data_IF_910800590532
#
_entry.id   IF_910800590532
#
_cell.length_a   1.000
_cell.length_b   1.000
_cell.length_c   1.000
_cell.angle_alpha   90.00
_cell.angle_beta   90.00
_cell.angle_gamma   90.00
#
_symmetry.space_group_name_H-M   'P 1'
#
loop_
_entity.id
_entity.type
_entity.pdbx_description
1 polymer ?
#
# COMPACT_ATOMS: atom_id res chain seq x y z
N UNK A 1 -20.31 -8.83 14.89
CA UNK A 1 -20.79 -9.84 15.04
C UNK A 1 -20.25 -11.25 14.76
N UNK A 2 -20.41 -12.26 15.38
CA UNK A 2 -19.79 -13.40 14.52
C UNK A 2 -20.10 -13.94 13.28
N UNK A 3 -21.32 -13.63 12.81
CA UNK A 3 -22.03 -13.69 11.64
C UNK A 3 -21.16 -13.01 10.58
N UNK A 4 -20.67 -11.74 11.30
CA UNK A 4 -19.64 -11.00 10.19
C UNK A 4 -18.24 -11.16 10.00
N UNK A 5 -17.52 -12.17 10.61
CA UNK A 5 -16.51 -12.94 10.90
C UNK A 5 -16.18 -13.87 10.36
N UNK A 6 -17.63 -14.40 9.59
CA UNK A 6 -17.63 -16.32 9.28
C UNK A 6 -17.38 -17.02 10.39
N UNK A 7 -17.42 -16.78 11.65
CA UNK A 7 -17.37 -17.66 12.81
C UNK A 7 -18.34 -17.89 14.15
N UNK A 8 -18.93 -19.53 14.08
CA UNK A 8 -19.67 -19.32 15.08
C UNK A 8 -20.00 -18.68 16.25
N UNK A 9 -20.17 -18.37 16.88
CA UNK A 9 -20.40 -17.59 18.29
C UNK A 9 -19.85 -18.58 19.27
N UNK A 10 -19.98 -20.13 19.35
CA UNK A 10 -19.57 -21.33 20.19
C UNK A 10 -17.97 -21.30 19.83
N UNK A 11 -17.26 -21.03 18.99
CA UNK A 11 -15.91 -20.61 18.61
C UNK A 11 -15.67 -19.76 19.52
N UNK A 12 -16.18 -18.48 19.03
CA UNK A 12 -15.73 -17.73 20.15
C UNK A 12 -15.70 -17.62 21.43
N UNK A 13 -16.64 -18.24 21.96
CA UNK A 13 -16.74 -18.75 23.39
C UNK A 13 -15.70 -19.43 23.80
N UNK A 14 -14.81 -19.89 23.07
CA UNK A 14 -13.84 -21.28 23.61
C UNK A 14 -12.11 -19.90 23.45
N UNK A 15 -12.57 -18.86 23.03
CA UNK A 15 -11.34 -17.78 22.43
C UNK A 15 -11.58 -16.56 23.70
N UNK A 16 -12.78 -17.01 24.37
CA UNK A 16 -13.16 -16.17 25.70
C UNK A 16 -13.46 -15.16 25.39
N UNK A 17 -14.69 -15.04 24.53
CA UNK A 17 -15.69 -14.36 24.49
C UNK A 17 -16.95 -14.44 25.22
N UNK A 18 -17.56 -14.47 26.13
CA UNK A 18 -18.21 -14.76 27.03
C UNK A 18 -19.64 -14.13 27.18
N UNK A 19 -19.32 -12.53 26.95
CA UNK A 19 -20.67 -11.49 26.71
C UNK A 19 -20.28 -10.57 25.78
N UNK A 20 -21.46 -10.14 25.56
CA UNK A 20 -21.71 -9.54 24.54
C UNK A 20 -20.88 -7.90 24.82
N UNK A 21 -21.89 -7.04 24.12
CA UNK A 21 -21.21 -5.68 24.63
C UNK A 21 -22.41 -5.10 25.66
N UNK A 22 -23.51 -5.59 25.84
CA UNK A 22 -24.56 -4.92 26.85
C UNK A 22 -24.65 -6.05 28.07
N UNK A 23 -23.05 -6.73 28.53
CA UNK A 23 -23.21 -7.91 29.34
C UNK A 23 -23.76 -9.05 29.14
N UNK A 24 -24.58 -9.43 28.21
CA UNK A 24 -25.77 -10.60 28.05
C UNK A 24 -25.06 -11.57 27.79
N UNK A 25 -25.28 -12.72 28.18
CA UNK A 25 -24.36 -13.86 28.04
C UNK A 25 -24.34 -14.44 26.14
N UNK A 26 -23.41 -14.87 25.71
CA UNK A 26 -23.32 -15.42 24.14
C UNK A 26 -24.05 -16.33 24.09
N UNK A 27 -24.63 -16.57 22.96
CA UNK A 27 -26.23 -17.26 22.71
C UNK A 27 -26.14 -17.51 21.35
N UNK A 28 -26.07 -16.41 20.08
CA UNK A 28 -26.11 -16.61 19.08
C UNK A 28 -24.91 -15.60 18.01
N UNK A 29 -24.99 -15.73 16.94
CA UNK A 29 -24.13 -15.31 15.89
C UNK A 29 -24.52 -14.09 15.48
N UNK A 30 -25.53 -12.86 15.71
CA UNK A 30 -25.70 -12.21 15.72
C UNK A 30 -26.17 -10.73 16.60
N UNK A 31 -25.35 -11.38 18.28
CA UNK A 31 -25.23 -10.45 18.95
C UNK A 31 -23.64 -9.61 19.11
N UNK A 32 -23.59 -8.67 19.16
CA UNK A 32 -22.04 -7.55 18.87
C UNK A 32 -21.60 -7.94 20.33
N UNK A 33 -19.93 -7.63 19.50
CA UNK A 33 -19.17 -8.46 20.56
C UNK A 33 -18.09 -7.60 20.49
N UNK A 34 -17.62 -6.79 21.67
CA UNK A 34 -16.26 -5.99 22.23
C UNK A 34 -15.25 -6.64 21.77
N UNK A 35 -14.54 -5.95 20.65
CA UNK A 35 -13.26 -6.97 20.01
C UNK A 35 -12.28 -6.78 21.29
N UNK A 36 -11.12 -7.59 21.58
CA UNK A 36 -10.00 -7.86 22.36
C UNK A 36 -9.04 -7.19 21.48
N UNK A 37 -7.71 -6.35 22.70
CA UNK A 37 -7.33 -5.27 21.55
C UNK A 37 -6.21 -6.03 21.07
N UNK A 38 -6.09 -7.40 20.97
CA UNK A 38 -4.68 -7.99 20.14
C UNK A 38 -5.54 -8.93 19.27
N UNK A 39 -6.63 -8.78 19.02
CA UNK A 39 -7.39 -9.99 18.31
C UNK A 39 -7.17 -9.21 16.45
N UNK A 40 -7.41 -9.83 15.88
CA UNK A 40 -7.49 -9.69 14.32
C UNK A 40 -8.22 -10.19 13.44
N UNK A 41 -9.12 -9.49 12.64
CA UNK A 41 -10.03 -10.35 11.47
C UNK A 41 -9.48 -9.85 10.23
N UNK A 42 -8.76 -11.29 9.43
CA UNK A 42 -8.23 -11.28 8.10
C UNK A 42 -8.56 -11.14 6.86
N UNK A 43 -8.41 -10.16 6.14
CA UNK A 43 -9.16 -10.68 4.58
C UNK A 43 -8.90 -11.87 4.11
N UNK A 44 -10.24 -12.16 3.62
CA UNK A 44 -10.52 -13.64 3.33
C UNK A 44 -9.80 -13.79 1.99
N UNK A 45 -9.13 -12.91 0.82
CA UNK A 45 -8.29 -12.98 0.47
C UNK A 45 -6.54 -13.93 0.68
N UNK A 46 -6.61 -13.61 1.85
CA UNK A 46 -4.99 -14.22 2.56
C UNK A 46 -5.27 -15.20 3.11
N UNK A 47 -6.73 -16.05 3.13
CA UNK A 47 -6.69 -17.10 4.19
C UNK A 47 -5.51 -18.20 3.21
N UNK A 48 -5.93 -18.46 1.81
CA UNK A 48 -5.16 -19.65 1.28
C UNK A 48 -3.60 -18.90 1.12
N UNK A 49 -3.25 -18.08 1.62
CA UNK A 49 -1.43 -17.87 1.79
C UNK A 49 -1.68 -18.74 3.46
N UNK A 50 -2.22 -18.24 4.26
CA UNK A 50 -1.72 -18.61 5.48
C UNK A 50 -1.79 -19.97 5.52
N UNK A 51 -2.89 -20.83 5.06
CA UNK A 51 -3.15 -22.08 5.22
C UNK A 51 -1.68 -23.12 4.10
N UNK A 52 -1.67 -22.58 3.41
CA UNK A 52 -0.27 -22.70 2.61
C UNK A 52 0.85 -22.32 3.52
N UNK A 53 0.97 -21.32 3.97
CA UNK A 53 2.19 -21.08 5.11
C UNK A 53 2.30 -21.94 5.98
N UNK A 54 1.18 -22.46 6.89
CA UNK A 54 0.93 -23.11 7.81
C UNK A 54 1.51 -24.93 7.37
N UNK A 55 1.02 -25.45 6.28
CA UNK A 55 1.40 -26.60 5.51
C UNK A 55 2.70 -26.81 5.50
N UNK A 56 3.65 -25.49 4.86
CA UNK A 56 4.79 -25.53 4.76
C UNK A 56 5.59 -25.22 6.15
N UNK A 57 5.34 -24.89 7.47
CA UNK A 57 5.69 -24.95 8.20
C UNK A 57 5.89 -26.60 9.20
N UNK A 58 4.54 -27.16 8.81
CA UNK A 58 4.12 -28.44 9.65
C UNK A 58 5.11 -29.59 8.31
N UNK A 59 5.25 -29.08 6.96
CA UNK A 59 6.40 -29.72 6.62
C UNK A 59 7.85 -30.10 6.53
N UNK A 60 7.94 -28.07 7.01
CA UNK A 60 9.59 -27.86 7.29
C UNK A 60 9.90 -28.85 8.89
N UNK A 61 9.08 -28.62 10.02
CA UNK A 61 8.77 -29.43 11.21
C UNK A 61 9.25 -30.62 10.93
N UNK A 62 8.43 -31.63 10.30
CA UNK A 62 8.51 -32.85 10.07
C UNK A 62 9.75 -33.61 9.27
N UNK A 63 9.86 -32.63 8.26
CA UNK A 63 10.91 -33.53 7.13
C UNK A 63 12.05 -33.00 7.37
N UNK A 64 12.80 -31.20 7.88
CA UNK A 64 14.04 -30.71 8.44
C UNK A 64 14.14 -30.86 9.81
N UNK A 65 13.43 -30.54 10.58
CA UNK A 65 13.86 -30.74 12.13
C UNK A 65 13.35 -32.42 12.96
N UNK A 66 12.72 -32.98 12.32
CA UNK A 66 12.02 -34.45 12.56
C UNK A 66 11.19 -34.46 13.89
N UNK A 67 10.14 -33.01 13.90
CA UNK A 67 9.29 -33.12 15.14
C UNK A 67 7.78 -33.48 14.56
N UNK A 68 7.23 -33.28 15.62
CA UNK A 68 5.28 -33.30 14.81
C UNK A 68 5.05 -31.90 14.42
N UNK A 69 4.37 -31.97 13.41
CA UNK A 69 3.19 -31.30 13.18
C UNK A 69 2.58 -30.17 13.81
N UNK A 70 3.17 -28.81 13.78
CA UNK A 70 2.59 -27.99 14.89
C UNK A 70 0.74 -27.59 15.06
N UNK A 71 0.64 -27.32 13.47
CA UNK A 71 -0.44 -26.42 13.12
C UNK A 71 -2.16 -27.22 12.53
N UNK A 72 -1.07 -28.41 11.69
CA UNK A 72 -2.64 -29.42 10.92
C UNK A 72 -3.44 -28.57 10.82
N UNK A 73 -3.37 -27.41 9.88
CA UNK A 73 -5.07 -26.85 9.44
C UNK A 73 -4.89 -27.84 8.04
N UNK A 74 -5.85 -27.30 7.49
CA UNK A 74 -6.30 -28.03 6.54
C UNK A 74 -7.61 -27.16 5.92
N UNK A 75 -8.24 -26.25 6.48
CA UNK A 75 -8.97 -25.05 6.18
C UNK A 75 -8.94 -24.06 6.41
N UNK A 76 -9.18 -22.78 6.14
CA UNK A 76 -9.30 -21.21 7.06
C UNK A 76 -9.36 -21.38 8.34
N UNK A 77 -10.66 -21.97 8.56
CA UNK A 77 -11.48 -22.27 9.79
C UNK A 77 -10.50 -22.62 11.10
N UNK A 78 -9.66 -23.73 10.47
CA UNK A 78 -8.48 -24.23 11.39
C UNK A 78 -7.29 -23.10 11.89
N UNK A 79 -7.65 -22.18 11.09
CA UNK A 79 -6.32 -20.83 11.78
C UNK A 79 -7.05 -20.45 12.70
N UNK A 80 -8.35 -20.64 13.45
CA UNK A 80 -9.29 -19.43 14.18
C UNK A 80 -8.11 -19.67 15.25
N UNK A 81 -7.61 -18.71 16.06
CA UNK A 81 -7.30 -19.28 17.77
C UNK A 81 -5.64 -18.90 17.44
N UNK A 82 -4.94 -19.18 15.75
CA UNK A 82 -4.24 -18.94 15.80
C UNK A 82 -2.67 -18.00 16.20
N UNK A 83 -1.84 -17.89 16.62
CA UNK A 83 -1.25 -16.22 16.71
C UNK A 83 -0.32 -16.45 15.59
N UNK A 84 -0.12 -14.64 15.17
CA UNK A 84 0.33 -14.04 14.30
C UNK A 84 1.08 -12.63 14.78
N UNK A 85 2.40 -12.58 14.15
CA UNK A 85 3.14 -11.15 14.30
C UNK A 85 3.00 -10.39 13.07
N UNK A 86 2.04 -9.26 14.01
CA UNK A 86 1.94 -8.14 13.12
C UNK A 86 3.03 -7.13 12.78
N UNK A 87 3.61 -6.99 11.66
CA UNK A 87 4.89 -6.22 11.54
C UNK A 87 4.62 -4.93 10.58
N UNK A 88 5.12 -3.40 11.02
CA UNK A 88 4.66 -2.38 10.26
C UNK A 88 5.96 -1.98 9.52
N UNK A 89 5.79 -1.61 8.19
CA UNK A 89 6.82 -0.98 7.50
C UNK A 89 7.77 0.26 8.46
N UNK A 90 9.05 0.16 8.22
CA UNK A 90 9.87 1.23 8.40
C UNK A 90 9.89 0.79 10.31
N UNK A 91 9.49 -0.50 10.76
CA UNK A 91 9.78 -0.61 12.13
C UNK A 91 10.47 -2.23 12.22
N UNK A 92 10.88 -2.10 13.65
CA UNK A 92 11.48 -3.71 13.63
C UNK A 92 10.95 -4.33 15.21
N UNK A 93 9.40 -3.75 15.62
CA UNK A 93 9.08 -4.21 16.62
C UNK A 93 7.77 -5.02 15.90
N UNK A 94 7.77 -6.19 16.07
CA UNK A 94 6.34 -7.18 15.66
C UNK A 94 5.54 -7.06 17.46
N UNK A 95 4.17 -7.31 16.62
CA UNK A 95 3.10 -7.05 17.79
C UNK A 95 2.11 -8.34 17.22
N UNK A 96 2.24 -9.36 18.87
CA UNK A 96 1.33 -10.55 18.86
C UNK A 96 0.25 -10.15 18.81
N UNK A 97 -0.54 -10.77 17.80
CA UNK A 97 -1.99 -10.97 17.62
C UNK A 97 -2.22 -12.20 17.38
N UNK A 98 -3.91 -12.57 17.59
CA UNK A 98 -4.81 -13.79 17.25
C UNK A 98 -5.67 -13.43 16.08
N UNK A 99 -5.87 -14.50 15.32
CA UNK A 99 -6.63 -14.26 14.13
C UNK A 99 -8.07 -14.87 15.10
N UNK A 100 -9.13 -14.65 14.64
CA UNK A 100 -10.14 -14.39 15.36
C UNK A 100 -11.64 -14.35 14.08
N UNK A 101 -11.32 -14.62 13.16
CA UNK A 101 -12.15 -14.01 11.74
C UNK A 101 -11.75 -13.85 10.24
N UNK A 102 -12.62 -13.85 9.83
CA UNK A 102 -12.36 -13.53 8.41
C UNK A 102 -13.06 -12.40 7.53
N UNK A 103 -13.09 -11.71 6.91
CA UNK A 103 -14.11 -10.83 6.06
C UNK A 103 -14.07 -10.59 4.67
N UNK A 104 -15.14 -10.59 4.14
CA UNK A 104 -15.29 -9.86 2.39
C UNK A 104 -14.81 -8.43 2.15
N UNK A 105 -13.65 -8.26 2.98
CA UNK A 105 -13.37 -6.97 2.41
C UNK A 105 -11.66 -6.86 2.24
N UNK A 106 -10.82 -6.21 1.13
CA UNK A 106 -9.70 -6.35 0.59
C UNK A 106 -8.43 -5.67 2.08
N UNK A 107 -9.20 -5.19 3.22
CA UNK A 107 -8.11 -4.61 4.44
C UNK A 107 -8.65 -5.75 5.85
N UNK A 108 -7.75 -5.51 6.88
CA UNK A 108 -7.40 -6.37 7.91
C UNK A 108 -8.31 -5.51 8.97
N UNK A 109 -9.18 -5.76 10.38
CA UNK A 109 -9.38 -5.36 10.99
C UNK A 109 -8.82 -5.83 12.22
N UNK A 110 -8.78 -4.52 13.37
CA UNK A 110 -7.95 -4.79 14.54
C UNK A 110 -8.29 -3.61 15.48
N UNK A 111 -8.25 -3.88 16.71
CA UNK A 111 -8.32 -2.78 17.82
C UNK A 111 -7.34 -1.80 17.60
N UNK A 112 -8.14 -0.44 17.66
CA UNK A 112 -7.56 0.99 17.40
C UNK A 112 -5.91 1.11 18.37
N UNK A 113 -6.02 0.43 19.25
CA UNK A 113 -4.62 -0.22 20.17
C UNK A 113 -3.82 -0.66 19.60
N UNK A 114 -4.04 -1.87 18.55
CA UNK A 114 -3.39 -2.96 18.00
C UNK A 114 -2.60 -2.21 16.85
N UNK A 115 -3.07 -1.26 16.07
CA UNK A 115 -2.44 -0.95 15.39
C UNK A 115 -1.86 0.32 15.66
N UNK A 116 -2.29 1.19 16.42
CA UNK A 116 -1.27 2.34 17.30
C UNK A 116 0.29 1.73 17.58
N UNK A 117 -0.18 0.73 18.48
CA UNK A 117 0.82 -0.34 18.96
C UNK A 117 1.94 -0.43 17.73
N UNK A 118 1.65 -0.84 16.64
CA UNK A 118 2.92 -0.68 15.20
C UNK A 118 3.07 0.00 15.25
N UNK A 119 2.72 1.75 15.09
CA UNK A 119 2.79 3.05 14.99
C UNK A 119 2.54 2.92 14.03
N UNK A 120 1.37 2.99 13.52
CA UNK A 120 0.69 3.45 12.68
C UNK A 120 -0.67 4.33 12.22
N UNK A 121 -1.20 5.17 11.27
CA UNK A 121 -1.95 6.25 11.89
C UNK A 121 -3.28 6.03 11.12
N UNK A 122 -3.14 4.88 10.38
CA UNK A 122 -4.55 4.25 9.61
C UNK A 122 -4.87 5.20 8.44
N UNK A 123 -4.82 6.12 7.97
CA UNK A 123 -4.55 7.15 6.84
C UNK A 123 -4.78 6.09 5.48
N UNK A 124 -4.22 5.26 5.50
CA UNK A 124 -3.95 4.46 3.98
C UNK A 124 -2.93 3.59 4.11
N UNK A 125 -2.14 3.27 5.32
CA UNK A 125 -0.88 2.70 5.96
C UNK A 125 -1.37 1.19 5.86
N UNK A 126 -0.24 0.05 5.00
CA UNK A 126 -0.36 -0.96 5.02
C UNK A 126 0.44 -1.86 5.82
N UNK A 127 0.04 -2.96 6.62
CA UNK A 127 1.05 -3.77 7.40
C UNK A 127 0.88 -5.15 7.04
N UNK A 128 2.09 -5.45 7.25
CA UNK A 128 2.82 -6.81 7.29
C UNK A 128 2.59 -8.01 7.87
N UNK A 129 1.61 -8.88 7.82
CA UNK A 129 1.24 -10.43 8.79
C UNK A 129 2.12 -11.76 8.30
N UNK A 130 2.64 -11.87 9.82
CA UNK A 130 3.40 -13.29 9.61
C UNK A 130 2.76 -14.42 10.33
N UNK A 131 2.69 -15.73 10.15
CA UNK A 131 2.18 -16.61 11.15
C UNK A 131 3.18 -17.07 12.65
N UNK A 132 3.49 -16.59 13.53
CA UNK A 132 3.92 -16.25 14.03
C UNK A 132 5.34 -18.07 14.59
N UNK A 133 4.74 -19.03 13.99
CA UNK A 133 6.06 -19.99 14.04
C UNK A 133 6.87 -20.15 12.93
N UNK A 134 6.35 -19.38 11.92
CA UNK A 134 7.22 -18.93 10.58
C UNK A 134 8.15 -18.04 11.00
N UNK A 135 7.48 -16.96 12.07
CA UNK A 135 8.45 -15.79 12.20
C UNK A 135 10.02 -16.32 13.05
N UNK A 136 9.71 -17.33 14.06
CA UNK A 136 10.12 -18.00 14.10
C UNK A 136 11.09 -18.71 13.68
N UNK A 137 11.00 -19.35 13.34
CA UNK A 137 11.84 -20.17 12.49
C UNK A 137 13.18 -20.51 11.37
N UNK A 138 11.91 -18.68 10.71
CA UNK A 138 12.48 -18.45 9.36
C UNK A 138 13.22 -17.44 9.36
N UNK A 139 13.32 -16.54 10.13
CA UNK A 139 14.05 -15.38 10.69
C UNK A 139 15.53 -15.84 11.13
N UNK A 140 16.50 -15.02 10.88
CA UNK A 140 17.60 -14.96 11.29
C UNK A 140 18.29 -13.83 10.96
N UNK A 141 18.91 -13.08 12.05
CA UNK A 141 19.92 -11.79 12.04
C UNK A 141 20.75 -12.21 10.71
N UNK A 142 21.55 -13.15 10.26
CA UNK A 142 22.68 -13.12 9.22
C UNK A 142 21.75 -13.15 7.72
N UNK A 143 20.59 -13.23 7.67
CA UNK A 143 20.16 -12.66 6.78
C UNK A 143 19.59 -11.81 5.91
N UNK A 144 20.13 -10.68 7.40
CA UNK A 144 19.52 -9.25 6.66
C UNK A 144 20.57 -8.44 6.59
N UNK A 145 20.14 -7.77 5.48
CA UNK A 145 20.86 -6.87 4.32
C UNK A 145 22.16 -5.87 5.21
N UNK A 146 23.34 -5.97 4.74
CA UNK A 146 24.26 -5.33 5.62
C UNK A 146 24.32 -3.80 5.87
N UNK A 147 23.58 -3.33 4.78
CA UNK A 147 23.07 -1.78 4.76
C UNK A 147 22.65 -1.37 5.19
N UNK A 148 22.74 0.06 5.89
CA UNK A 148 21.54 0.95 6.62
C UNK A 148 20.46 1.21 5.79
N UNK A 149 19.26 0.46 6.58
CA UNK A 149 17.87 0.56 6.01
C UNK A 149 17.08 -0.68 6.30
N UNK A 150 18.65 -1.76 5.73
CA UNK A 150 17.94 -3.35 5.58
C UNK A 150 17.66 -4.09 6.91
N UNK A 151 17.71 -3.34 8.26
CA UNK A 151 17.32 -3.90 9.56
C UNK A 151 16.05 -3.67 9.92
N UNK A 152 15.47 -2.32 9.27
CA UNK A 152 14.27 -2.01 9.80
C UNK A 152 13.46 -3.17 8.84
N UNK A 153 12.01 -3.37 8.94
CA UNK A 153 11.21 -4.13 8.21
C UNK A 153 11.37 -5.94 8.33
N UNK A 154 12.27 -6.07 9.61
CA UNK A 154 12.35 -7.52 10.12
C UNK A 154 11.81 -7.40 11.88
N UNK A 155 11.39 -8.48 12.10
CA UNK A 155 10.67 -8.07 13.72
C UNK A 155 12.13 -8.54 14.69
N UNK A 156 13.01 -8.10 14.92
CA UNK A 156 13.75 -7.93 16.04
C UNK A 156 13.22 -8.01 17.94
N UNK A 157 12.50 -7.66 17.64
CA UNK A 157 11.73 -7.61 18.93
C UNK A 157 10.51 -7.87 18.81
N UNK A 158 9.50 -8.80 19.64
CA UNK A 158 7.84 -9.71 19.48
C UNK A 158 7.48 -8.63 20.95
N UNK A 159 6.57 -7.92 20.67
CA UNK A 159 5.40 -7.32 21.92
C UNK A 159 4.45 -8.16 21.86
N UNK A 160 4.61 -8.91 22.98
CA UNK A 160 3.60 -9.97 23.41
C UNK A 160 2.24 -9.10 23.90
N UNK A 161 2.38 -8.26 24.69
CA UNK A 161 1.20 -7.62 25.86
C UNK A 161 1.12 -5.88 25.06
N UNK A 162 -0.14 -5.83 24.93
CA UNK A 162 -0.38 -4.63 24.47
C UNK A 162 -0.37 -3.41 26.24
N UNK A 163 -0.28 -2.34 25.73
CA UNK A 163 0.04 -1.56 26.60
C UNK A 163 -0.39 0.05 26.67
N UNK A 164 -1.68 0.72 26.70
CA UNK A 164 -2.75 1.80 26.19
C UNK A 164 -1.60 2.91 26.06
N UNK A 165 -0.73 3.17 27.82
CA UNK A 165 0.14 4.00 27.62
C UNK A 165 1.28 3.99 27.09
N UNK A 166 2.00 2.87 26.51
CA UNK A 166 3.21 3.49 25.37
C UNK A 166 2.61 2.84 24.08
N UNK A 167 1.53 3.23 23.48
CA UNK A 167 1.14 3.24 21.93
C UNK A 167 1.16 4.73 21.97
N UNK A 168 0.84 5.27 20.76
CA UNK A 168 0.95 6.20 19.76
C UNK A 168 -0.26 7.29 20.43
N UNK A 169 0.13 8.59 20.20
CA UNK A 169 -0.77 9.22 20.57
C UNK A 169 -2.25 9.07 19.93
N UNK A 170 -2.25 9.20 18.38
CA UNK A 170 -3.70 9.24 18.02
C UNK A 170 -4.53 8.42 18.32
N UNK A 171 -4.51 6.65 18.73
CA UNK A 171 -5.24 6.38 19.51
C UNK A 171 -5.46 6.72 20.27
N UNK A 172 -5.70 7.64 21.43
CA UNK A 172 -5.85 8.09 22.66
C UNK A 172 -6.57 9.13 22.18
N UNK A 173 -6.93 9.22 21.03
CA UNK A 173 -8.00 10.52 20.94
C UNK A 173 -9.21 9.68 20.03
N UNK A 174 -9.15 8.75 19.94
CA UNK A 174 -10.59 7.80 19.95
C UNK A 174 -11.72 7.92 20.56
N UNK A 175 -13.02 8.82 19.95
CA UNK A 175 -13.95 8.80 20.96
C UNK A 175 -14.13 7.25 21.04
N UNK A 176 -14.79 6.97 22.38
CA UNK A 176 -14.98 5.58 22.92
C UNK A 176 -16.55 5.75 24.14
N UNK A 177 -17.11 7.07 23.79
CA UNK A 177 -18.59 7.14 24.09
C UNK A 177 -20.04 6.51 23.32
N UNK A 178 -20.82 5.81 23.96
CA UNK A 178 -21.70 5.39 23.15
C UNK A 178 -22.62 6.08 22.50
N UNK A 179 -22.82 7.33 23.14
CA UNK A 179 -23.54 9.16 22.23
C UNK A 179 -23.19 10.39 22.81
N UNK A 180 -23.48 11.13 21.80
CA UNK A 180 -22.41 12.43 22.25
C UNK A 180 -24.00 13.30 22.70
N UNK A 181 -23.78 13.76 24.07
CA UNK A 181 -24.48 14.19 24.82
C UNK A 181 -24.71 15.43 24.02
N UNK A 182 -26.00 16.33 24.15
CA UNK A 182 -26.65 17.54 23.54
C UNK A 182 -25.73 18.49 23.61
N UNK A 183 -25.14 18.74 24.61
CA UNK A 183 -24.29 19.82 24.58
C UNK A 183 -23.70 20.00 24.27
N UNK A 184 -22.63 18.88 23.40
CA UNK A 184 -21.65 19.03 22.38
C UNK A 184 -22.31 19.64 21.32
N UNK A 185 -23.82 18.88 21.04
CA UNK A 185 -23.35 19.72 19.97
C UNK A 185 -24.43 20.88 19.59
N UNK A 186 -24.76 21.55 20.64
CA UNK A 186 -25.40 23.21 21.33
C UNK A 186 -23.59 24.01 21.19
N UNK A 187 -22.88 23.47 21.54
CA UNK A 187 -22.08 24.12 21.52
C UNK A 187 -21.14 24.33 20.31
N UNK A 188 -21.06 23.05 19.35
CA UNK A 188 -20.58 23.18 18.11
C UNK A 188 -20.51 24.45 17.35
N UNK A 189 -21.84 24.77 17.59
CA UNK A 189 -22.79 26.03 17.27
C UNK A 189 -21.64 27.29 16.85
N UNK A 190 -20.71 27.70 17.84
CA UNK A 190 -20.28 28.54 18.54
C UNK A 190 -18.92 28.04 17.97
N UNK A 191 -18.29 27.32 16.74
CA UNK A 191 -17.38 26.44 16.75
C UNK A 191 -16.03 26.72 17.26
N UNK A 192 -16.08 26.13 18.72
CA UNK A 192 -15.21 26.49 19.66
C UNK A 192 -13.56 25.01 19.12
N UNK A 193 -12.89 25.69 19.53
CA UNK A 193 -11.47 24.73 19.30
C UNK A 193 -11.62 23.45 19.95
N UNK A 194 -11.27 22.04 19.32
CA UNK A 194 -11.95 20.93 20.25
C UNK A 194 -11.75 20.68 21.82
N UNK A 195 -10.46 21.34 21.89
CA UNK A 195 -10.11 21.23 23.23
C UNK A 195 -10.69 21.99 24.30
N UNK A 196 -11.44 22.68 23.80
CA UNK A 196 -11.99 23.44 24.88
C UNK A 196 -13.66 22.45 25.31
N UNK A 197 -13.52 21.56 24.58
CA UNK A 197 -14.87 20.76 24.75
C UNK A 197 -14.08 18.96 25.47
N UNK A 198 -13.06 18.97 25.80
CA UNK A 198 -12.41 17.53 25.72
C UNK A 198 -13.12 17.43 27.14
N UNK A 199 -12.79 17.94 28.42
CA UNK A 199 -13.27 17.60 29.74
C UNK A 199 -15.30 16.99 29.48
N UNK A 200 -15.95 16.96 28.71
CA UNK A 200 -17.22 16.66 28.27
C UNK A 200 -17.01 15.84 27.37
N UNK A 201 -16.07 14.86 26.74
CA UNK A 201 -16.00 14.05 25.43
C UNK A 201 -15.41 12.79 26.53
N UNK A 202 -15.75 11.12 25.84
CA UNK A 202 -15.37 10.23 26.81
C UNK A 202 -14.41 9.50 25.66
N UNK A 203 -12.70 10.10 25.67
CA UNK A 203 -11.77 9.31 24.45
C UNK A 203 -10.92 8.41 25.71
N UNK A 204 -10.06 7.96 24.92
CA UNK A 204 -9.25 6.45 25.48
C UNK A 204 -7.98 7.28 26.50
N UNK A 205 -7.84 8.78 26.26
CA UNK A 205 -6.64 9.48 26.88
C UNK A 205 -7.11 9.32 28.30
N UNK A 206 -8.55 9.56 28.57
CA UNK A 206 -9.14 9.77 29.81
C UNK A 206 -9.60 8.82 30.69
N UNK A 207 -9.11 7.59 29.77
CA UNK A 207 -9.53 6.36 30.48
C UNK A 207 -7.97 5.56 31.35
N UNK A 208 -7.10 6.04 30.83
CA UNK A 208 -5.74 5.28 30.97
C UNK A 208 -5.68 5.43 32.48
N UNK A 209 -4.92 4.14 32.93
CA UNK A 209 -4.41 3.68 34.47
C UNK A 209 -6.01 2.80 34.47
N UNK A 210 -7.11 2.76 33.93
CA UNK A 210 -7.80 1.56 34.35
C UNK A 210 -8.12 0.41 33.37
N UNK A 211 -8.95 -0.35 33.56
CA UNK A 211 -9.15 -1.32 32.81
C UNK A 211 -10.46 -0.74 31.82
N UNK A 212 -10.64 -0.03 31.42
CA UNK A 212 -11.18 1.36 30.89
C UNK A 212 -10.73 1.31 29.79
N UNK A 213 -9.13 1.27 29.72
CA UNK A 213 -8.48 1.97 28.36
C UNK A 213 -8.26 1.06 27.37
N UNK A 214 -8.64 -0.47 27.86
CA UNK A 214 -8.46 -1.71 26.84
C UNK A 214 -9.92 -1.83 26.72
N UNK A 215 -11.16 -1.93 26.99
CA UNK A 215 -12.51 -2.70 27.44
C UNK A 215 -13.33 -1.05 27.72
N UNK A 216 -14.65 -1.56 27.32
CA UNK A 216 -16.03 -0.42 27.71
C UNK A 216 -16.26 0.29 26.38
N UNK A 217 -15.34 0.06 25.50
CA UNK A 217 -15.73 1.24 23.96
C UNK A 217 -17.03 1.11 23.51
N UNK A 218 -17.72 2.16 23.57
CA UNK A 218 -18.81 2.81 22.77
C UNK A 218 -18.77 3.25 21.22
N UNK A 219 -19.74 2.96 20.58
CA UNK A 219 -20.21 3.71 19.18
C UNK A 219 -21.54 3.87 19.16
N UNK A 220 -20.85 5.25 18.35
CA UNK A 220 -22.50 5.88 18.02
C UNK A 220 -23.41 5.42 16.86
N UNK A 221 -22.91 4.56 16.20
CA UNK A 221 -23.88 4.46 14.78
C UNK A 221 -23.48 3.15 14.51
N UNK A 222 -24.52 2.19 14.37
CA UNK A 222 -24.18 1.14 13.84
C UNK A 222 -24.15 0.65 12.52
N UNK A 223 -23.63 -0.72 12.33
CA UNK A 223 -23.22 -0.69 10.27
C UNK A 223 -24.30 -2.36 10.41
N UNK A 224 -24.67 -2.64 9.45
CA UNK A 224 -25.28 -3.63 8.97
C UNK A 224 -23.85 -4.74 8.96
N UNK A 225 -23.37 -4.33 7.78
CA UNK A 225 -22.24 -5.18 7.59
C UNK A 225 -20.78 -4.74 7.75
N UNK A 226 -19.81 -4.97 8.51
CA UNK A 226 -18.21 -4.38 8.69
C UNK A 226 -17.80 -4.52 6.96
N UNK A 227 -18.34 -5.47 6.01
CA UNK A 227 -17.59 -5.69 4.96
C UNK A 227 -18.84 -5.42 4.02
N UNK A 228 -20.06 -4.48 3.73
CA UNK A 228 -20.97 -4.42 3.06
C UNK A 228 -20.09 -2.85 2.05
N UNK A 229 -19.96 -3.06 0.68
CA UNK A 229 -19.44 -2.60 -0.18
C UNK A 229 -19.14 -2.52 -1.36
N UNK A 230 -18.56 -2.22 -2.67
CA UNK A 230 -17.81 -2.78 -3.92
C UNK A 230 -16.47 -3.35 -2.88
N UNK A 231 -16.23 -4.61 -3.49
CA UNK A 231 -14.93 -5.43 -2.53
C UNK A 231 -13.50 -4.98 -3.19
N UNK A 232 -13.56 -4.38 -4.10
CA UNK A 232 -12.94 -3.53 -4.66
C UNK A 232 -12.90 -2.33 -5.44
N UNK A 233 -12.08 -1.17 -5.54
CA UNK A 233 -12.13 -0.30 -6.41
C UNK A 233 -12.36 0.06 -7.50
N UNK A 234 -13.08 1.00 -7.75
CA UNK A 234 -12.78 0.81 -9.44
C UNK A 234 -11.21 1.24 -10.44
N UNK A 235 -11.13 1.67 -9.49
CA UNK A 235 -9.30 2.22 -9.72
C UNK A 235 -8.68 0.80 -9.76
N UNK A 236 -8.26 -0.02 -9.55
CA UNK A 236 -7.75 -1.21 -9.51
C UNK A 236 -8.44 -2.30 -10.93
N UNK A 237 -9.93 -1.90 -11.02
CA UNK A 237 -10.27 -2.84 -11.79
C UNK A 237 -10.08 -2.17 -13.26
N UNK A 238 -9.79 -0.84 -13.39
CA UNK A 238 -9.31 -0.02 -14.64
C UNK A 238 -7.52 -0.16 -14.84
N UNK A 239 -7.95 -0.93 -16.49
CA UNK A 239 -6.41 -1.00 -16.70
C UNK A 239 -5.65 0.15 -17.03
N UNK A 240 -6.12 1.24 -18.28
CA UNK A 240 -5.22 2.50 -18.59
C UNK A 240 -5.56 3.52 -17.26
N UNK A 241 -4.38 4.59 -17.73
CA UNK A 241 -4.39 5.91 -17.30
C UNK A 241 -5.51 6.85 -17.40
N UNK A 242 -6.06 6.42 -19.03
CA UNK A 242 -6.80 7.22 -19.80
C UNK A 242 -8.36 7.16 -19.17
N UNK A 243 -9.01 5.36 -19.20
CA UNK A 243 -9.59 5.00 -17.94
C UNK A 243 -9.93 5.41 -17.00
N UNK A 244 -8.81 5.27 -15.94
CA UNK A 244 -9.09 5.90 -14.68
C UNK A 244 -9.18 7.70 -14.64
N UNK A 245 -8.80 8.29 -15.58
CA UNK A 245 -8.52 9.75 -15.50
C UNK A 245 -10.07 10.17 -16.21
N UNK A 246 -10.86 9.54 -17.15
CA UNK A 246 -12.05 9.66 -17.56
C UNK A 246 -12.92 9.38 -16.83
N UNK A 247 -12.85 8.25 -16.26
CA UNK A 247 -13.77 7.61 -14.73
C UNK A 247 -13.56 8.78 -13.31
N UNK A 248 -12.57 9.31 -13.05
CA UNK A 248 -12.66 10.31 -11.96
C UNK A 248 -13.47 11.34 -12.76
N UNK A 249 -12.97 12.20 -13.85
CA UNK A 249 -14.04 13.52 -14.27
C UNK A 249 -15.46 13.41 -14.75
N UNK A 250 -15.71 11.83 -15.14
CA UNK A 250 -16.93 11.47 -15.36
C UNK A 250 -17.63 11.88 -13.98
N UNK A 251 -17.50 11.04 -13.11
CA UNK A 251 -17.58 11.38 -11.22
C UNK A 251 -17.83 12.42 -11.58
N UNK A 252 -17.01 13.83 -11.31
CA UNK A 252 -16.52 15.03 -10.94
C UNK A 252 -18.40 15.54 -11.67
N UNK A 253 -18.48 15.06 -12.99
CA UNK A 253 -19.60 15.81 -13.55
C UNK A 253 -20.94 15.60 -13.13
N UNK A 254 -21.09 14.21 -11.87
CA UNK A 254 -22.23 14.06 -11.87
C UNK A 254 -22.18 14.67 -10.40
N UNK A 255 -21.17 15.16 -9.87
CA UNK A 255 -21.09 15.67 -8.15
C UNK A 255 -21.57 17.23 -7.81
N UNK A 256 -22.32 17.48 -7.61
CA UNK A 256 -22.59 19.38 -7.34
C UNK A 256 -21.56 19.57 -6.80
N UNK A 257 -20.34 19.35 -5.61
CA UNK A 257 -19.20 19.54 -4.91
C UNK A 257 -17.98 20.21 -5.33
N UNK A 258 -18.41 19.48 -6.45
CA UNK A 258 -16.88 19.60 -7.71
C UNK A 258 -16.93 20.13 -8.86
N UNK A 259 -16.24 21.03 -9.24
CA UNK A 259 -16.07 22.27 -10.37
C UNK A 259 -14.78 20.98 -11.15
N UNK A 260 -15.60 20.07 -12.59
CA UNK A 260 -14.60 19.82 -13.09
C UNK A 260 -13.80 20.23 -13.74
N UNK A 261 -13.50 21.60 -14.37
CA UNK A 261 -13.19 22.19 -15.04
C UNK A 261 -11.92 22.26 -14.15
N UNK A 262 -12.15 23.26 -12.70
CA UNK A 262 -11.37 22.94 -11.84
C UNK A 262 -10.59 21.98 -11.40
N UNK A 263 -10.83 20.92 -11.64
CA UNK A 263 -10.10 19.58 -11.08
C UNK A 263 -9.08 19.71 -12.54
N UNK A 264 -9.69 19.46 -13.52
CA UNK A 264 -9.43 18.61 -15.01
C UNK A 264 -8.23 19.85 -15.38
N UNK A 265 -7.88 21.14 -14.97
CA UNK A 265 -6.78 22.08 -14.84
C UNK A 265 -5.88 21.49 -13.66
N UNK A 266 -6.40 21.36 -12.85
CA UNK A 266 -5.37 21.46 -11.52
C UNK A 266 -4.36 19.51 -12.00
N UNK A 267 -5.00 19.04 -12.34
CA UNK A 267 -4.00 17.18 -12.92
C UNK A 267 -3.32 18.02 -14.15
N UNK A 268 -3.76 18.25 -14.97
CA UNK A 268 -2.68 18.95 -16.32
C UNK A 268 -1.67 19.80 -15.66
N UNK A 269 -1.62 20.81 -14.40
CA UNK A 269 -0.83 21.67 -14.14
C UNK A 269 -0.05 20.99 -13.05
N UNK A 270 -0.36 19.78 -11.95
CA UNK A 270 0.21 19.22 -11.24
C UNK A 270 1.08 17.68 -11.70
N UNK A 271 0.45 17.33 -12.25
CA UNK A 271 1.20 16.02 -12.85
C UNK A 271 1.44 15.98 -14.25
N UNK A 272 0.46 16.73 -15.21
CA UNK A 272 1.09 16.06 -16.91
C UNK A 272 1.84 16.84 -16.88
N UNK A 273 1.83 18.20 -16.97
CA UNK A 273 2.71 19.31 -17.27
C UNK A 273 4.42 19.16 -17.12
N UNK A 274 4.40 18.86 -15.37
CA UNK A 274 5.55 18.49 -14.61
C UNK A 274 6.48 17.42 -15.61
N UNK A 275 5.51 16.40 -15.57
CA UNK A 275 6.13 15.08 -16.05
C UNK A 275 6.22 15.15 -17.07
N UNK A 276 5.75 15.79 -18.46
CA UNK A 276 6.19 15.99 -19.75
C UNK A 276 7.18 16.73 -19.63
N UNK A 277 7.44 17.64 -18.54
CA UNK A 277 8.74 18.58 -18.90
C UNK A 277 10.04 17.91 -18.50
N UNK A 278 9.52 17.62 -17.67
CA UNK A 278 10.62 16.58 -16.73
C UNK A 278 11.46 15.43 -17.69
N UNK A 279 10.12 14.74 -18.41
CA UNK A 279 10.74 13.64 -19.99
C UNK A 279 11.16 14.61 -20.37
N UNK A 280 10.93 15.70 -21.38
CA UNK A 280 11.60 15.96 -22.09
C UNK A 280 13.08 16.73 -22.14
N UNK A 281 13.17 17.36 -20.37
CA UNK A 281 14.44 17.74 -20.15
C UNK A 281 15.26 16.23 -19.86
N UNK A 282 14.70 15.18 -19.66
CA UNK A 282 15.50 14.30 -19.46
C UNK A 282 16.16 13.63 -20.77
N UNK A 283 15.23 13.23 -21.89
CA UNK A 283 15.16 12.73 -23.12
C UNK A 283 16.06 13.99 -23.80
N UNK A 284 16.32 15.20 -23.39
CA UNK A 284 17.31 15.71 -23.99
C UNK A 284 18.70 15.75 -23.57
N UNK A 285 18.95 14.84 -22.12
CA UNK A 285 19.95 15.03 -21.52
C UNK A 285 20.80 13.94 -21.01
N UNK A 286 19.65 12.77 -21.74
CA UNK A 286 19.81 11.40 -21.04
C UNK A 286 21.15 10.61 -21.45
N UNK A 287 21.52 9.95 -20.60
CA UNK A 287 22.79 8.83 -21.18
C UNK A 287 22.22 7.70 -22.33
N UNK A 288 23.52 6.72 -22.42
CA UNK A 288 23.02 6.01 -24.02
C UNK A 288 23.34 4.79 -22.77
N UNK A 289 22.74 3.53 -22.68
CA UNK A 289 22.83 2.19 -22.12
C UNK A 289 23.35 1.39 -22.81
N UNK A 290 23.89 0.38 -22.86
CA UNK A 290 24.61 -0.57 -23.58
C UNK A 290 23.69 -1.57 -22.57
N UNK A 291 22.43 -2.67 -23.37
CA UNK A 291 22.00 -3.40 -23.39
C UNK A 291 22.64 -4.66 -22.34
N UNK A 292 24.22 -5.17 -23.21
CA UNK A 292 24.44 -6.59 -22.80
C UNK A 292 25.41 -5.88 -21.82
N UNK A 293 26.38 -5.13 -21.09
CA UNK A 293 26.86 -4.88 -20.03
C UNK A 293 26.68 -3.73 -19.43
N UNK A 294 25.18 -3.31 -19.74
CA UNK A 294 24.58 -1.93 -18.72
C UNK A 294 25.66 -0.93 -18.40
N UNK A 295 26.76 -0.58 -18.87
CA UNK A 295 27.51 0.56 -19.08
C UNK A 295 26.49 1.59 -19.87
N UNK A 296 26.97 2.82 -18.91
CA UNK A 296 26.10 4.71 -19.46
C UNK A 296 27.08 5.18 -19.84
N UNK A 297 27.21 5.67 -21.48
CA UNK A 297 27.78 6.75 -21.92
C UNK A 297 27.21 7.93 -21.60
N UNK A 298 27.90 9.04 -21.26
CA UNK A 298 27.02 10.47 -22.00
C UNK A 298 27.01 10.93 -23.02
N UNK A 299 27.32 10.05 -23.94
CA UNK A 299 27.15 10.12 -25.64
C UNK A 299 26.99 9.10 -26.25
N UNK A 300 26.85 9.29 -27.35
CA UNK A 300 26.71 8.16 -28.22
C UNK A 300 27.81 7.43 -28.87
N UNK A 301 28.45 6.18 -28.82
CA UNK A 301 30.24 6.10 -29.59
C UNK A 301 29.53 6.24 -31.00
N UNK A 302 30.62 6.85 -31.19
CA UNK A 302 30.21 7.09 -33.44
C UNK A 302 30.64 5.46 -34.10
N UNK A 303 30.85 4.59 -33.16
CA UNK A 303 30.72 3.03 -34.08
C UNK A 303 29.23 2.50 -34.08
N UNK A 304 28.40 3.06 -32.69
CA UNK A 304 27.17 2.75 -32.85
C UNK A 304 27.06 1.32 -31.95
N UNK A 305 28.23 0.67 -31.69
CA UNK A 305 28.19 -0.29 -30.83
C UNK A 305 28.62 0.19 -29.43
N UNK A 306 28.84 -0.76 -28.33
CA UNK A 306 29.24 -0.77 -27.31
C UNK A 306 30.93 -0.78 -27.31
N UNK A 307 31.72 0.31 -26.67
CA UNK A 307 33.01 0.62 -27.05
C UNK A 307 33.86 -0.22 -25.40
N UNK A 308 32.87 -0.71 -24.64
CA UNK A 308 33.35 -1.12 -23.50
C UNK A 308 34.16 -2.33 -23.24
N UNK A 309 35.04 -2.60 -22.96
CA UNK A 309 36.10 -3.79 -22.68
C UNK A 309 35.31 -4.84 -22.57
N UNK A 310 34.87 -6.05 -22.79
CA UNK A 310 34.46 -7.22 -21.89
C UNK A 310 35.06 -7.57 -20.41
N UNK A 311 34.05 -6.89 -19.50
CA UNK A 311 34.84 -7.51 -18.45
C UNK A 311 34.33 -9.18 -18.47
N UNK A 312 36.02 -9.83 -18.14
CA UNK A 312 36.22 -11.58 -18.00
C UNK A 312 35.63 -11.79 -17.22
N UNK A 313 34.39 -12.68 -17.39
CA UNK A 313 33.31 -13.27 -16.38
C UNK A 313 34.16 -14.57 -17.07
N UNK A 314 34.97 -14.92 -15.79
CA UNK A 314 35.75 -15.94 -15.45
C UNK A 314 36.73 -15.87 -14.41
N UNK A 315 36.21 -16.21 -12.79
CA UNK A 315 37.26 -16.52 -11.41
C UNK A 315 38.22 -17.36 -12.16
N UNK A 316 38.77 -17.89 -13.05
CA UNK A 316 39.90 -18.93 -13.18
C UNK A 316 41.32 -18.65 -13.44
N UNK A 317 41.67 -17.17 -13.19
CA UNK A 317 43.50 -17.38 -14.00
C UNK A 317 43.31 -16.16 -13.85
N UNK A 318 43.13 -15.10 -13.35
CA UNK A 318 43.45 -14.03 -13.38
C UNK A 318 44.36 -13.76 -11.90
N UNK A 319 44.64 -14.80 -11.71
CA UNK A 319 45.59 -14.47 -10.09
C UNK A 319 47.05 -15.13 -10.72
N UNK A 320 47.32 -15.41 -11.91
CA UNK A 320 48.10 -15.57 -12.30
C UNK A 320 49.24 -14.86 -13.10
N UNK A 321 48.92 -13.23 -13.41
CA UNK A 321 49.31 -12.23 -13.96
C UNK A 321 49.47 -12.31 -15.71
N UNK A 322 48.83 -13.39 -15.87
CA UNK A 322 48.55 -13.32 -17.72
C UNK A 322 47.44 -12.48 -17.86
N UNK A 323 47.74 -11.14 -18.31
CA UNK A 323 46.88 -10.46 -19.42
C UNK A 323 46.43 -11.21 -20.50
N UNK A 324 45.04 -12.03 -20.70
CA UNK A 324 45.09 -11.92 -22.21
C UNK A 324 44.54 -11.04 -23.18
N UNK A 325 45.44 -11.07 -24.60
CA UNK A 325 45.77 -10.29 -25.40
C UNK A 325 44.20 -9.58 -25.69
N UNK A 326 44.55 -8.16 -25.67
CA UNK A 326 42.79 -7.08 -26.10
C UNK A 326 41.78 -7.52 -26.03
N UNK A 327 40.80 -7.88 -24.97
CA UNK A 327 39.71 -8.13 -24.50
C UNK A 327 38.33 -7.52 -25.46
N UNK A 328 38.08 -8.41 -26.78
CA UNK A 328 37.31 -7.71 -27.75
C UNK A 328 36.33 -6.76 -26.51
N UNK A 329 35.69 -5.80 -27.77
CA UNK A 329 34.63 -4.70 -27.19
C UNK A 329 33.68 -5.34 -26.93
N UNK A 330 32.75 -5.23 -25.91
CA UNK A 330 31.55 -5.46 -25.83
C UNK A 330 30.71 -6.19 -27.61
N UNK A 331 30.62 -4.76 -27.97
CA UNK A 331 29.83 -4.99 -29.40
C UNK A 331 28.08 -5.23 -28.99
N UNK A 332 27.96 -4.53 -28.25
CA UNK A 332 26.58 -5.18 -27.69
C UNK A 332 25.14 -3.15 -28.00
N UNK A 333 24.17 -3.52 -27.97
CA UNK A 333 23.25 -2.72 -28.56
C UNK A 333 23.39 -1.47 -27.58
N UNK A 334 23.46 -0.63 -27.82
CA UNK A 334 23.10 0.75 -27.32
C UNK A 334 21.43 1.29 -27.43
N UNK A 335 20.70 1.49 -25.98
CA UNK A 335 19.66 1.93 -26.08
C UNK A 335 19.74 3.38 -25.54
N UNK A 336 18.68 4.50 -25.91
CA UNK A 336 18.14 5.65 -25.19
C UNK A 336 17.74 4.98 -23.39
N UNK A 337 17.88 5.95 -22.76
CA UNK A 337 16.78 5.46 -20.95
C UNK A 337 15.77 5.76 -21.12
N UNK A 338 15.24 7.19 -21.90
CA UNK A 338 14.30 7.82 -22.28
C UNK A 338 13.88 7.65 -24.16
N UNK A 339 12.69 6.89 -24.09
CA UNK A 339 12.05 6.55 -25.14
C UNK A 339 11.51 8.04 -26.08
N UNK A 340 11.11 7.86 -26.74
CA UNK A 340 9.98 9.25 -27.56
C UNK A 340 8.87 8.94 -27.47
N UNK A 341 8.44 7.44 -27.18
CA UNK A 341 7.24 7.36 -26.99
C UNK A 341 6.69 7.27 -25.14
N UNK A 342 7.76 7.69 -24.36
CA UNK A 342 7.59 8.06 -22.84
C UNK A 342 7.31 9.53 -22.65
N UNK A 343 7.77 10.64 -23.96
CA UNK A 343 7.93 11.83 -23.37
C UNK A 343 6.28 12.43 -24.37
N UNK A 344 5.93 11.21 -25.46
CA UNK A 344 5.05 11.78 -25.84
C UNK A 344 3.66 11.12 -25.62
N UNK A 345 3.82 10.20 -24.49
CA UNK A 345 2.30 9.52 -23.33
C UNK A 345 1.77 10.37 -23.54
N UNK A 346 1.63 11.33 -22.55
CA UNK A 346 0.23 12.39 -21.87
C UNK A 346 -0.54 13.20 -23.14
N UNK A 347 0.28 13.28 -24.04
CA UNK A 347 -0.05 14.61 -24.62
C UNK A 347 -1.35 14.88 -25.16
N UNK A 348 -1.53 13.16 -25.88
CA UNK A 348 -2.80 12.79 -26.32
C UNK A 348 -4.09 13.19 -25.45
N UNK A 349 -3.62 12.08 -24.21
CA UNK A 349 -4.90 12.30 -23.20
C UNK A 349 -4.90 13.74 -22.48
N UNK A 350 -3.96 14.46 -22.93
CA UNK A 350 -4.33 15.88 -22.11
C UNK A 350 -5.01 16.55 -23.03
N UNK A 351 -4.93 16.80 -24.57
CA UNK A 351 -5.60 17.41 -24.90
C UNK A 351 -7.30 16.68 -25.79
N UNK A 352 -7.27 15.20 -25.14
CA UNK A 352 -8.76 15.17 -25.14
C UNK A 352 -9.47 15.64 -23.81
N UNK A 353 -8.88 15.79 -22.93
CA UNK A 353 -9.18 16.24 -21.45
C UNK A 353 -9.19 17.47 -21.22
N UNK A 354 -8.82 18.37 -22.57
CA UNK A 354 -8.95 20.02 -22.58
C UNK A 354 -10.18 20.17 -23.13
N UNK A 355 -10.21 19.51 -24.09
CA UNK A 355 -11.69 19.30 -25.31
C UNK A 355 -12.54 19.22 -24.61
N UNK A 356 -12.71 17.69 -23.91
CA UNK A 356 -14.11 17.20 -23.47
C UNK A 356 -14.51 18.20 -21.93
N UNK A 357 -13.70 18.01 -21.48
CA UNK A 357 -13.39 18.96 -20.05
C UNK A 357 -13.73 20.41 -19.81
N UNK A 358 -13.20 20.95 -20.68
CA UNK A 358 -12.53 22.30 -20.35
C UNK A 358 -11.26 22.79 -19.78
N UNK A 359 -10.31 23.82 -19.95
CA UNK A 359 -9.36 24.16 -19.25
C UNK A 359 -9.73 25.66 -19.15
N UNK A 360 -8.54 26.29 -17.67
CA UNK A 360 -8.81 27.78 -18.67
C UNK A 360 -6.97 28.22 -19.42
N UNK A 361 -7.86 29.37 -20.13
CA UNK A 361 -6.66 29.51 -20.78
C UNK A 361 -5.45 29.28 -21.07
N UNK A 362 -4.87 29.72 -19.98
CA UNK A 362 -3.27 29.88 -19.21
C UNK A 362 -2.53 28.09 -19.71
N UNK A 363 -3.53 27.16 -19.13
CA UNK A 363 -3.05 25.89 -18.99
C UNK A 363 -3.46 25.14 -20.38
N UNK A 364 -4.36 26.01 -20.95
CA UNK A 364 -4.58 25.48 -22.55
C UNK A 364 -3.15 25.94 -23.31
N UNK A 365 -2.94 27.03 -23.32
CA UNK A 365 -1.59 27.40 -24.01
C UNK A 365 -0.27 26.83 -24.06
N UNK A 366 -0.57 26.77 -22.74
CA UNK A 366 1.56 26.09 -21.75
C UNK A 366 1.28 24.58 -22.58
N UNK A 367 0.34 23.64 -22.45
CA UNK A 367 -0.17 22.22 -23.01
C UNK A 367 0.04 22.68 -24.64
N UNK A 368 -0.50 22.91 -25.16
CA UNK A 368 -0.02 23.51 -26.78
C UNK A 368 1.14 23.47 -27.26
N UNK A 369 1.61 24.90 -26.55
CA UNK A 369 3.31 25.12 -26.79
C UNK A 369 4.11 24.32 -26.33
N UNK A 370 3.96 23.39 -25.20
CA UNK A 370 5.11 21.81 -25.45
C UNK A 370 4.55 20.98 -26.04
N UNK A 371 3.42 20.40 -26.38
CA UNK A 371 3.02 19.47 -27.65
C UNK A 371 3.38 20.26 -29.13
N UNK A 372 3.75 21.24 -29.47
CA UNK A 372 4.42 21.53 -30.26
C UNK A 372 5.68 21.87 -30.09
N UNK A 373 6.31 22.01 -29.15
CA UNK A 373 7.75 21.76 -28.66
C UNK A 373 7.68 20.52 -28.67
N UNK A 374 7.58 19.41 -28.33
CA UNK A 374 7.84 17.83 -28.56
C UNK A 374 8.08 17.62 -30.09
N UNK A 375 6.76 17.77 -30.68
CA UNK A 375 6.49 17.61 -32.72
C UNK A 375 7.78 18.06 -33.05
N UNK A 376 8.19 19.31 -32.68
CA UNK A 376 9.43 20.00 -33.20
C UNK A 376 10.63 19.53 -33.10
N UNK A 377 10.74 18.88 -31.84
CA UNK A 377 12.11 18.02 -31.39
C UNK A 377 12.39 16.50 -32.05
N UNK A 378 10.98 16.24 -32.81
CA UNK A 378 11.07 14.79 -33.10
C UNK A 378 11.06 14.72 -34.60
N UNK A 379 10.13 15.67 -35.06
CA UNK A 379 10.01 15.92 -36.63
C UNK A 379 11.20 16.26 -37.10
N UNK A 380 11.64 15.07 -38.47
CA UNK A 380 12.51 15.64 -39.22
C UNK A 380 11.66 16.12 -40.56
N UNK A 381 12.04 16.94 -40.54
CA UNK A 381 11.90 17.85 -41.91
C UNK A 381 12.18 17.38 -43.43
N UNK A 382 12.97 16.33 -43.21
CA UNK A 382 13.55 15.85 -44.45
C UNK A 382 12.74 14.50 -44.86
N UNK A 383 11.83 13.93 -43.99
CA UNK A 383 11.13 12.70 -43.80
C UNK A 383 9.94 12.89 -43.23
N UNK A 384 9.07 13.37 -43.62
CA UNK A 384 7.68 13.58 -43.24
C UNK A 384 6.88 12.44 -44.21
N UNK A 385 6.28 11.43 -43.20
CA UNK A 385 5.21 10.39 -43.50
C UNK A 385 4.14 11.16 -43.76
N UNK A 386 3.64 11.40 -45.08
CA UNK A 386 2.16 11.95 -44.65
C UNK A 386 0.94 10.96 -45.36
N UNK A 387 -0.07 11.43 -44.43
CA UNK A 387 -1.02 10.76 -44.75
C UNK A 387 -2.02 10.96 -45.61
N UNK A 388 -2.95 9.84 -46.12
CA UNK A 388 -3.55 10.56 -47.84
C UNK A 388 -4.89 11.06 -47.50
N UNK A 389 -5.22 11.50 -45.85
CA UNK A 389 -6.36 12.42 -46.29
C UNK A 389 -5.28 13.74 -46.00
N UNK A 390 -3.96 13.71 -46.10
CA UNK A 390 -3.46 15.38 -45.89
C UNK A 390 -3.43 15.91 -47.55
N UNK A 391 -3.70 15.19 -48.32
CA UNK A 391 -3.72 15.00 -49.71
C UNK A 391 -4.97 15.36 -50.36
N UNK A 392 -6.20 15.17 -49.78
CA UNK A 392 -7.62 15.80 -49.96
C UNK A 392 -8.17 16.47 -49.10
#
# INVERSE_FOLDING_TARGET
>A
TPKEVEVSWKTLVNLGYTHDYEGNELTNDEQMLELFPQDFIVAKNAADYFVRTTQFIDELLVRFYGLEPYYNVSTPDDLIGHLICALAPHTSGGVLSRIIGWTDCSGGYAHPLFHASKRRNCDGDEDAIMMLMDGLLNFSKNILPANRGGQMDAPLVLTTRLNPTEVDKEALNVDSAWFYERDFYEMTLNQPHPKACSDRMDFVERRLGSVAALRGYGFTHDCHSISTGPALSAYKTLDTMVDKMEGQLELGLRLRGVDVRRVASSVIRSHFLPDLRGNLNAFARQKVRCLKCGHSYRRMPLSGKCIQPKKASGKGLSSIGVSKSEGDLCSGNLALTVSEGAVRKYIKVTQHVMEKYGVDIYTRQNVEWLANSTDSLFMNDRAKQMSLSDFL
#
